data_IF_842519638890
#
_entry.id   IF_842519638890
#
_cell.length_a   1.000
_cell.length_b   1.000
_cell.length_c   1.000
_cell.angle_alpha   90.00
_cell.angle_beta   90.00
_cell.angle_gamma   90.00
#
_symmetry.space_group_name_H-M   'P 1'
#
loop_
_entity.id
_entity.type
_entity.pdbx_description
1 polymer ?
#
# COMPACT_ATOMS: atom_id res chain seq x y z
N UNK A 1 -24.24 1.19 -10.96
CA UNK A 1 -23.97 1.18 -9.87
C UNK A 1 -23.23 -0.48 -9.33
N UNK A 2 -21.66 -0.56 -9.49
CA UNK A 2 -20.89 -1.69 -9.02
C UNK A 2 -20.57 -1.82 -7.96
N UNK A 3 -20.94 -0.91 -6.98
CA UNK A 3 -20.36 -0.68 -5.42
C UNK A 3 -21.12 0.56 -5.04
N UNK A 4 -20.96 0.35 -3.48
CA UNK A 4 -21.50 1.72 -2.77
C UNK A 4 -20.70 2.79 -2.50
N UNK A 5 -19.68 3.00 -2.57
CA UNK A 5 -18.74 3.80 -2.64
C UNK A 5 -18.93 4.66 -3.99
N UNK A 6 -18.84 4.30 -5.33
CA UNK A 6 -19.29 5.41 -6.41
C UNK A 6 -20.44 5.86 -6.43
N UNK A 7 -21.44 5.42 -5.14
CA UNK A 7 -23.15 5.60 -5.62
C UNK A 7 -23.28 7.15 -4.52
N UNK A 8 -22.35 6.71 -3.42
CA UNK A 8 -22.05 7.84 -2.50
C UNK A 8 -21.46 9.12 -2.99
N UNK A 9 -20.10 8.36 -3.85
CA UNK A 9 -19.54 9.89 -4.30
C UNK A 9 -19.95 10.75 -5.29
N UNK A 10 -21.14 9.79 -6.24
CA UNK A 10 -21.92 10.23 -7.08
C UNK A 10 -22.74 11.55 -6.49
N UNK A 11 -23.45 11.10 -5.32
CA UNK A 11 -24.46 11.64 -4.72
C UNK A 11 -23.33 13.48 -3.71
N UNK A 12 -22.19 13.20 -3.45
CA UNK A 12 -21.35 13.99 -2.91
C UNK A 12 -21.10 14.62 -3.97
N UNK A 13 -20.75 14.68 -4.81
CA UNK A 13 -19.97 14.90 -6.03
C UNK A 13 -20.90 16.22 -6.65
N UNK A 14 -22.52 16.07 -6.62
CA UNK A 14 -23.59 16.41 -6.86
C UNK A 14 -23.97 17.58 -5.76
N UNK A 15 -23.42 17.78 -4.70
CA UNK A 15 -23.82 18.32 -3.13
C UNK A 15 -22.73 19.08 -2.63
N UNK A 16 -21.61 19.11 -3.19
CA UNK A 16 -20.09 19.82 -2.93
C UNK A 16 -19.86 20.94 -3.56
N UNK A 17 -21.24 21.56 -4.42
CA UNK A 17 -20.54 22.97 -4.88
C UNK A 17 -21.28 24.00 -4.29
N UNK A 18 -21.51 23.72 -3.16
CA UNK A 18 -22.34 24.54 -1.89
C UNK A 18 -21.47 24.99 -0.53
N UNK A 19 -20.70 25.71 -0.20
CA UNK A 19 -20.48 26.30 0.94
C UNK A 19 -19.62 25.55 2.01
N UNK A 20 -19.14 26.46 2.05
CA UNK A 20 -18.15 26.27 3.88
C UNK A 20 -19.06 27.00 4.76
N UNK A 21 -20.10 26.83 5.69
CA UNK A 21 -20.89 27.27 6.72
C UNK A 21 -21.56 25.84 7.80
N UNK A 22 -21.60 25.94 9.18
CA UNK A 22 -21.90 25.39 10.25
C UNK A 22 -22.64 24.95 10.41
N UNK A 23 -23.81 24.37 9.32
CA UNK A 23 -25.00 23.39 9.20
C UNK A 23 -24.49 22.40 8.57
N UNK A 24 -25.35 21.11 8.67
CA UNK A 24 -25.13 20.04 8.03
C UNK A 24 -25.11 20.35 6.71
N UNK A 25 -24.15 20.25 5.93
CA UNK A 25 -23.45 20.62 4.74
C UNK A 25 -24.53 19.81 3.94
N UNK A 26 -25.41 20.30 3.00
CA UNK A 26 -25.72 19.80 1.90
C UNK A 26 -25.33 17.89 1.83
N UNK A 27 -24.81 18.01 1.15
CA UNK A 27 -23.88 16.28 0.95
C UNK A 27 -24.57 15.36 2.40
N UNK A 28 -24.30 15.95 3.23
CA UNK A 28 -25.04 15.13 5.06
C UNK A 28 -26.22 14.82 4.72
N UNK A 29 -26.96 15.59 4.63
CA UNK A 29 -28.33 15.80 4.34
C UNK A 29 -28.89 14.53 3.27
N UNK A 30 -28.29 14.53 1.83
CA UNK A 30 -28.28 13.77 0.67
C UNK A 30 -27.93 12.50 1.29
N UNK A 31 -26.90 12.14 1.98
CA UNK A 31 -26.56 10.72 2.48
C UNK A 31 -27.48 10.35 3.44
N UNK A 32 -28.14 10.92 4.55
CA UNK A 32 -29.17 10.22 5.06
C UNK A 32 -30.42 10.21 4.43
N UNK A 33 -30.28 10.80 3.44
CA UNK A 33 -31.71 10.17 2.29
C UNK A 33 -31.36 9.42 2.20
N UNK A 34 -30.63 9.07 1.43
CA UNK A 34 -30.07 7.74 0.43
C UNK A 34 -30.00 6.63 1.57
N UNK A 35 -29.31 6.72 2.80
CA UNK A 35 -29.37 6.09 3.98
C UNK A 35 -30.33 5.66 4.15
N UNK A 36 -32.05 6.43 4.25
CA UNK A 36 -33.23 5.92 4.17
C UNK A 36 -33.65 5.06 3.45
N UNK A 37 -33.45 5.32 2.16
CA UNK A 37 -34.22 4.16 1.35
C UNK A 37 -33.11 2.77 1.11
N UNK A 38 -31.90 2.70 1.94
CA UNK A 38 -31.40 2.15 1.88
C UNK A 38 -31.67 0.54 3.06
N UNK A 39 -33.09 1.38 3.42
CA UNK A 39 -33.07 0.17 4.34
C UNK A 39 -34.52 -0.82 3.81
N UNK A 40 -35.33 -0.51 3.15
CA UNK A 40 -36.21 -0.76 2.48
C UNK A 40 -35.56 -1.95 0.84
N UNK A 41 -34.49 -1.58 0.74
CA UNK A 41 -33.72 -2.20 -1.01
C UNK A 41 -33.28 -3.61 0.08
N UNK A 42 -32.42 -3.49 1.46
CA UNK A 42 -31.25 -4.07 2.12
C UNK A 42 -32.14 -5.04 3.30
N UNK A 43 -33.29 -4.64 3.83
CA UNK A 43 -33.74 -5.18 5.11
C UNK A 43 -32.64 -4.77 6.13
N UNK A 44 -32.35 -3.84 6.39
CA UNK A 44 -31.33 -3.55 7.31
C UNK A 44 -31.80 -2.74 8.38
N UNK A 45 -31.97 -3.02 9.92
CA UNK A 45 -32.41 -1.86 10.37
C UNK A 45 -31.38 -1.14 11.11
N UNK A 46 -30.14 -0.88 10.42
CA UNK A 46 -29.07 0.49 10.91
C UNK A 46 -27.79 0.19 9.93
N UNK A 47 -28.00 1.49 9.41
CA UNK A 47 -27.21 1.90 8.36
C UNK A 47 -26.22 3.25 8.53
N UNK A 48 -24.61 2.93 9.26
CA UNK A 48 -23.84 4.27 9.41
C UNK A 48 -22.89 4.50 8.54
N UNK A 49 -22.97 5.19 8.24
CA UNK A 49 -21.24 6.10 7.70
C UNK A 49 -20.29 6.92 8.69
N UNK A 50 -19.32 6.22 8.16
CA UNK A 50 -18.09 7.48 8.96
C UNK A 50 -17.95 8.45 7.86
N UNK A 51 -17.69 9.46 8.30
CA UNK A 51 -17.16 10.34 7.07
C UNK A 51 -15.97 10.88 7.73
N UNK A 52 -14.76 11.28 6.55
CA UNK A 52 -13.72 12.05 7.23
C UNK A 52 -13.17 12.64 5.94
N UNK A 53 -12.57 13.77 6.40
CA UNK A 53 -11.72 14.67 5.13
C UNK A 53 -10.54 15.08 6.16
N UNK A 54 -9.57 14.73 5.28
CA UNK A 54 -8.36 15.29 5.50
C UNK A 54 -7.61 16.60 4.59
N UNK A 55 -7.06 17.74 5.73
CA UNK A 55 -6.30 18.95 5.26
C UNK A 55 -5.04 18.07 3.96
N UNK A 56 -4.13 19.55 4.05
CA UNK A 56 -3.08 19.18 3.12
C UNK A 56 -2.24 19.13 4.53
N UNK A 57 -2.27 19.90 5.08
CA UNK A 57 -1.76 19.74 6.72
C UNK A 57 -1.19 18.21 7.16
N UNK A 58 -1.88 17.32 6.99
CA UNK A 58 -2.17 16.05 7.69
C UNK A 58 -3.57 15.73 8.56
N UNK A 59 -3.45 17.03 9.27
CA UNK A 59 -4.53 16.77 9.58
C UNK A 59 -5.99 16.13 9.27
N UNK A 60 -6.91 15.44 9.93
CA UNK A 60 -7.94 14.75 9.48
C UNK A 60 -9.05 15.28 10.59
N UNK A 61 -10.75 15.80 10.21
CA UNK A 61 -12.09 15.70 10.72
C UNK A 61 -12.41 14.31 10.22
N UNK A 62 -12.82 13.84 11.41
CA UNK A 62 -14.09 12.82 10.92
C UNK A 62 -15.71 13.26 12.51
N UNK A 63 -16.33 12.51 11.59
CA UNK A 63 -17.77 12.44 12.36
C UNK A 63 -18.65 11.19 11.57
N UNK A 64 -19.57 11.14 11.79
CA UNK A 64 -20.74 9.90 12.06
C UNK A 64 -22.04 10.26 11.10
N UNK A 65 -22.71 9.07 10.50
CA UNK A 65 -23.90 9.68 10.29
C UNK A 65 -24.56 8.04 10.78
N UNK A 66 -26.23 7.95 10.79
CA UNK A 66 -26.75 7.12 11.35
C UNK A 66 -28.12 7.48 10.64
N UNK A 67 -28.88 6.13 10.26
CA UNK A 67 -29.85 5.94 9.86
C UNK A 67 -30.49 4.65 10.38
N UNK A 68 -31.82 4.81 11.37
CA UNK A 68 -32.22 4.09 12.31
C UNK A 68 -33.68 3.62 11.93
N UNK A 69 -34.19 2.13 11.44
CA UNK A 69 -35.41 2.23 11.29
C UNK A 69 -36.47 1.32 12.67
N UNK A 70 -37.10 1.62 12.77
CA UNK A 70 -38.00 1.35 13.71
C UNK A 70 -38.40 -0.10 13.36
N UNK A 71 -38.56 -1.37 14.54
CA UNK A 71 -38.46 -2.70 14.70
C UNK A 71 -39.52 -3.13 13.60
N UNK A 72 -40.74 -2.20 13.17
CA UNK A 72 -42.00 -2.75 12.56
C UNK A 72 -41.97 -1.58 10.78
N UNK A 73 -40.49 -1.40 10.71
CA UNK A 73 -40.31 -0.52 9.47
C UNK A 73 -41.10 0.68 9.17
N UNK A 74 -41.89 1.74 10.39
CA UNK A 74 -42.70 2.25 9.79
C UNK A 74 -41.97 3.50 10.03
N UNK A 75 -40.85 3.94 10.83
CA UNK A 75 -40.18 4.91 10.42
C UNK A 75 -38.49 5.22 10.32
N UNK A 76 -37.44 5.99 10.38
CA UNK A 76 -36.56 6.05 9.81
C UNK A 76 -35.88 7.30 10.54
N UNK A 77 -35.61 7.48 11.73
CA UNK A 77 -34.46 8.36 12.29
C UNK A 77 -33.58 8.55 11.59
N UNK A 78 -32.74 9.96 11.80
CA UNK A 78 -31.48 10.64 11.17
C UNK A 78 -30.81 10.49 12.72
N UNK A 79 -29.58 10.44 12.43
CA UNK A 79 -28.22 11.08 13.69
C UNK A 79 -27.13 11.49 12.91
N UNK A 80 -26.86 12.44 13.54
CA UNK A 80 -25.01 13.03 13.50
C UNK A 80 -24.34 13.29 14.21
N UNK A 81 -23.16 13.12 14.03
CA UNK A 81 -22.17 13.85 15.28
C UNK A 81 -21.17 14.77 14.59
N UNK A 82 -22.17 15.37 13.68
CA UNK A 82 -21.36 16.38 12.95
C UNK A 82 -21.10 17.66 13.59
N UNK A 83 -21.71 17.77 14.73
CA UNK A 83 -21.36 18.94 15.87
C UNK A 83 -20.53 18.73 16.55
N UNK A 84 -20.20 17.92 16.56
CA UNK A 84 -19.35 17.23 17.79
C UNK A 84 -17.66 16.41 16.95
N UNK A 85 -17.42 16.99 16.07
CA UNK A 85 -16.01 15.94 15.33
C UNK A 85 -15.01 15.88 15.98
N UNK A 86 -14.06 14.98 15.82
CA UNK A 86 -13.14 14.61 15.80
C UNK A 86 -11.87 14.87 14.68
N UNK A 87 -11.32 15.46 15.25
CA UNK A 87 -10.09 15.94 14.81
C UNK A 87 -8.85 15.59 15.20
N UNK A 88 -7.49 15.04 14.30
CA UNK A 88 -6.49 14.30 14.73
C UNK A 88 -5.95 13.81 13.39
N UNK A 89 -4.38 13.83 13.74
CA UNK A 89 -3.16 13.65 12.59
C UNK A 89 -2.80 11.85 12.09
N UNK A 90 -3.64 11.83 11.74
CA UNK A 90 -3.81 10.12 11.53
C UNK A 90 -2.18 10.00 10.69
N UNK A 91 -1.46 8.75 11.55
CA UNK A 91 -0.04 7.97 11.01
C UNK A 91 -0.84 7.17 9.91
N UNK A 92 -1.73 6.87 9.76
CA UNK A 92 -2.31 6.18 8.07
C UNK A 92 -3.43 6.74 7.23
N UNK A 93 -3.05 7.03 6.27
CA UNK A 93 -4.59 7.52 5.60
C UNK A 93 -5.88 6.86 5.83
N UNK A 94 -5.99 5.19 5.01
CA UNK A 94 -6.99 4.37 5.08
C UNK A 94 -6.73 3.79 6.03
N UNK A 95 -8.21 3.53 6.93
CA UNK A 95 -7.85 2.46 8.29
C UNK A 95 -8.97 3.25 9.21
N UNK A 96 -9.39 2.61 10.68
CA UNK A 96 -10.44 2.70 11.38
C UNK A 96 -11.40 2.52 11.19
N UNK A 97 -12.15 1.98 10.38
CA UNK A 97 -12.92 1.44 9.59
C UNK A 97 -13.58 -0.01 10.81
N UNK A 98 -12.78 -0.90 11.08
CA UNK A 98 -12.95 -2.15 12.14
C UNK A 98 -12.54 -1.41 13.31
N UNK A 99 -11.86 -0.16 13.68
CA UNK A 99 -12.12 0.22 14.91
C UNK A 99 -13.04 0.93 15.14
N UNK A 100 -13.94 1.73 14.41
CA UNK A 100 -15.26 2.77 14.35
C UNK A 100 -16.43 1.73 14.58
N UNK A 101 -16.09 0.34 14.07
CA UNK A 101 -17.11 -0.42 14.17
C UNK A 101 -17.15 -1.50 15.71
N UNK A 102 -16.05 -1.21 16.07
CA UNK A 102 -15.69 -1.99 17.50
C UNK A 102 -16.37 -1.01 18.61
N UNK A 103 -15.88 0.51 18.17
CA UNK A 103 -16.36 1.45 19.38
C UNK A 103 -18.00 1.95 19.26
N UNK A 104 -18.20 1.31 18.09
CA UNK A 104 -19.86 1.57 18.05
C UNK A 104 -20.42 0.53 18.40
N UNK A 105 -20.32 -0.72 18.05
CA UNK A 105 -20.80 -2.07 19.20
C UNK A 105 -20.62 -2.14 20.31
N UNK A 106 -19.31 -1.51 20.87
CA UNK A 106 -19.00 -1.10 22.60
C UNK A 106 -20.06 -0.19 23.03
N UNK A 107 -20.34 1.33 21.80
CA UNK A 107 -21.09 2.20 22.68
C UNK A 107 -22.39 1.76 22.73
N UNK A 108 -23.12 0.96 21.82
CA UNK A 108 -24.34 0.47 22.06
C UNK A 108 -24.87 -1.34 22.71
N UNK A 109 -23.95 -1.52 22.88
CA UNK A 109 -23.80 -3.07 23.94
C UNK A 109 -23.41 -2.60 25.53
N UNK A 110 -22.55 -1.96 25.82
CA UNK A 110 -21.77 -2.58 26.93
C UNK A 110 -21.84 -0.61 27.74
N UNK A 111 -22.00 0.02 26.84
CA UNK A 111 -22.22 1.71 28.00
C UNK A 111 -23.49 1.59 27.79
N UNK A 112 -25.00 0.79 28.11
CA UNK A 112 -26.23 0.61 27.58
C UNK A 112 -26.78 0.39 29.75
N UNK A 113 -25.69 1.00 30.39
CA UNK A 113 -26.82 0.38 32.23
C UNK A 113 -26.59 1.33 33.08
N UNK A 114 -27.00 2.78 32.87
CA UNK A 114 -27.51 3.95 33.38
C UNK A 114 -28.25 5.03 33.04
N UNK A 115 -29.02 4.58 32.05
CA UNK A 115 -30.16 5.42 31.29
C UNK A 115 -31.63 4.33 31.07
N UNK A 116 -32.74 5.31 31.71
CA UNK A 116 -34.11 4.32 31.73
C UNK A 116 -34.56 4.03 29.94
N UNK A 117 -33.89 5.12 28.78
CA UNK A 117 -34.14 4.85 27.42
C UNK A 117 -33.24 3.96 27.04
N UNK A 118 -32.16 3.91 27.20
CA UNK A 118 -30.81 2.87 26.51
C UNK A 118 -29.89 3.18 25.77
N UNK A 119 -28.74 3.08 24.95
CA UNK A 119 -27.53 4.20 24.74
C UNK A 119 -28.27 5.17 23.54
N UNK A 120 -28.25 6.05 23.82
CA UNK A 120 -28.49 7.62 22.43
C UNK A 120 -27.17 7.10 21.52
N UNK A 121 -28.29 6.48 20.13
CA UNK A 121 -27.55 6.20 18.54
C UNK A 121 -25.83 7.22 18.55
N UNK A 122 -26.03 8.83 18.95
CA UNK A 122 -25.05 9.84 18.81
C UNK A 122 -23.89 9.11 19.36
N UNK A 123 -23.87 8.82 21.11
CA UNK A 123 -22.99 8.52 21.78
C UNK A 123 -22.43 7.35 21.84
N UNK A 124 -22.47 6.42 20.80
CA UNK A 124 -22.25 5.32 20.20
C UNK A 124 -22.08 5.57 19.03
N UNK A 125 -21.79 6.13 18.10
CA UNK A 125 -20.97 7.23 16.98
C UNK A 125 -20.09 7.82 17.60
N UNK A 126 -20.19 8.91 18.67
CA UNK A 126 -18.98 9.17 18.88
C UNK A 126 -18.23 8.56 19.36
N UNK A 127 -18.18 7.92 20.36
CA UNK A 127 -17.40 6.52 20.76
C UNK A 127 -16.57 5.93 19.47
N UNK A 128 -17.23 5.30 18.43
CA UNK A 128 -16.86 4.80 17.04
C UNK A 128 -15.50 6.15 16.70
N UNK A 129 -16.11 7.09 16.69
CA UNK A 129 -15.30 8.37 15.45
C UNK A 129 -13.88 8.45 17.16
N UNK A 130 -14.17 8.20 18.53
CA UNK A 130 -13.21 9.21 18.72
C UNK A 130 -11.96 7.18 19.08
N UNK A 131 -12.57 6.10 18.93
CA UNK A 131 -11.58 4.84 19.16
C UNK A 131 -11.13 4.83 17.47
N UNK A 132 -11.64 5.20 16.57
CA UNK A 132 -11.56 5.34 15.19
C UNK A 132 -10.10 6.33 15.18
N UNK A 133 -10.30 7.38 16.01
CA UNK A 133 -9.20 8.46 15.85
C UNK A 133 -8.11 7.72 16.81
N UNK A 134 -8.18 7.60 18.23
CA UNK A 134 -7.13 7.22 18.78
C UNK A 134 -5.99 6.13 18.34
N UNK A 135 -6.37 4.86 17.31
CA UNK A 135 -6.37 3.50 17.03
C UNK A 135 -5.49 4.25 15.82
N UNK A 136 -5.66 5.52 14.67
CA UNK A 136 -5.19 5.79 13.96
C UNK A 136 -3.72 6.80 14.12
N UNK A 137 -3.50 7.32 15.14
CA UNK A 137 -2.46 7.91 15.73
C UNK A 137 -1.18 6.82 15.64
N UNK A 138 -1.00 5.89 15.61
CA UNK A 138 -0.05 4.68 15.50
C UNK A 138 0.21 4.14 14.21
N UNK A 139 1.22 3.63 13.89
CA UNK A 139 1.31 2.75 12.76
C UNK A 139 1.52 1.45 13.17
N UNK A 140 0.54 0.66 12.50
CA UNK A 140 0.21 -0.79 12.69
C UNK A 140 -0.34 -1.29 14.01
N UNK A 141 -1.53 -1.75 13.51
CA UNK A 141 -2.40 -2.42 14.94
C UNK A 141 -2.94 -1.92 15.37
N UNK A 142 -4.92 -2.54 15.44
CA UNK A 142 -6.20 -1.80 16.09
C UNK A 142 -5.79 -2.29 17.75
N UNK A 143 -5.17 -2.64 18.25
CA UNK A 143 -4.30 -3.31 19.71
C UNK A 143 -3.92 -2.00 21.06
N UNK A 144 -3.25 -0.65 20.08
CA UNK A 144 -2.51 -0.31 20.96
C UNK A 144 -3.57 1.14 22.37
N UNK A 145 -4.89 0.91 21.74
CA UNK A 145 -5.74 1.85 22.46
C UNK A 145 -6.38 1.19 23.16
N UNK A 146 -6.25 1.27 24.88
CA UNK A 146 -6.95 0.84 25.55
C UNK A 146 -8.17 1.56 26.41
N UNK A 147 -9.10 0.48 27.02
CA UNK A 147 -10.54 0.94 27.13
C UNK A 147 -10.24 2.24 27.87
N UNK A 148 -9.47 2.69 28.71
CA UNK A 148 -8.88 3.61 30.21
C UNK A 148 -8.57 5.10 28.90
N UNK A 149 -8.29 4.88 27.61
CA UNK A 149 -7.30 5.89 27.23
C UNK A 149 -8.65 6.80 26.40
N UNK A 150 -9.43 5.35 25.56
CA UNK A 150 -10.62 6.16 25.50
C UNK A 150 -11.61 6.39 26.38
N UNK A 151 -11.90 6.04 27.51
CA UNK A 151 -12.60 6.58 28.38
C UNK A 151 -12.03 8.07 28.62
N UNK A 152 -10.83 8.32 28.99
CA UNK A 152 -9.98 9.52 29.11
C UNK A 152 -10.22 10.47 28.17
N UNK A 153 -10.53 10.20 27.33
CA UNK A 153 -10.88 11.19 26.28
C UNK A 153 -12.81 11.91 25.70
N UNK A 154 -13.09 10.54 26.62
CA UNK A 154 -14.66 10.68 26.34
C UNK A 154 -15.28 11.40 27.45
N UNK A 155 -14.48 11.92 28.88
CA UNK A 155 -14.97 12.64 30.32
C UNK A 155 -15.30 13.99 29.20
N UNK A 156 -16.12 14.60 30.27
CA UNK A 156 -16.65 16.07 29.76
C UNK A 156 -16.68 16.30 28.30
N UNK A 157 -16.90 15.78 27.30
CA UNK A 157 -16.53 16.04 26.03
C UNK A 157 -17.82 15.34 24.75
N UNK A 158 -18.55 15.27 25.22
CA UNK A 158 -19.67 14.52 24.68
C UNK A 158 -20.40 15.29 23.46
N UNK A 159 -20.45 16.51 23.27
CA UNK A 159 -20.97 17.07 22.74
C UNK A 159 -20.33 18.31 22.13
N UNK A 160 -18.69 18.04 22.19
CA UNK A 160 -17.36 19.22 22.02
C UNK A 160 -16.97 18.59 20.90
N UNK A 161 -16.13 19.30 20.18
CA UNK A 161 -15.56 18.94 19.11
C UNK A 161 -14.20 18.70 20.22
N UNK A 162 -13.29 18.01 19.74
CA UNK A 162 -11.97 17.14 20.37
C UNK A 162 -11.24 17.18 19.53
N UNK A 163 -9.95 17.35 19.81
CA UNK A 163 -8.36 17.57 18.69
C UNK A 163 -7.89 16.42 19.87
N UNK A 164 -7.45 15.36 19.00
CA UNK A 164 -6.49 14.29 19.28
C UNK A 164 -4.75 14.36 18.62
N UNK A 165 -3.46 14.27 19.38
CA UNK A 165 -2.58 14.52 18.92
C UNK A 165 -1.22 13.94 20.42
N UNK A 166 -0.95 12.87 19.89
CA UNK A 166 0.12 11.97 20.51
C UNK A 166 1.64 12.82 20.09
N UNK A 167 2.22 12.90 20.87
CA UNK A 167 3.85 13.39 21.04
C UNK A 167 4.46 12.22 20.54
N UNK A 168 5.72 12.56 20.03
CA UNK A 168 6.39 10.91 20.00
C UNK A 168 7.14 10.91 20.71
N UNK A 169 6.76 11.08 22.25
CA UNK A 169 7.15 10.47 22.94
C UNK A 169 6.14 9.70 23.84
N UNK A 170 5.87 8.29 23.70
CA UNK A 170 4.86 7.41 24.22
C UNK A 170 4.58 7.71 25.38
N UNK A 171 3.01 7.77 25.15
CA UNK A 171 2.37 7.46 26.68
C UNK A 171 1.14 8.25 27.05
N UNK A 172 1.56 9.52 26.86
CA UNK A 172 -0.11 10.05 26.75
C UNK A 172 -0.33 10.93 26.04
N UNK A 173 -1.59 11.15 26.22
CA UNK A 173 -2.67 12.17 25.80
C UNK A 173 -2.66 13.60 26.01
N UNK A 174 -2.20 14.26 25.69
CA UNK A 174 -2.11 15.85 26.42
C UNK A 174 -3.09 16.61 25.80
N UNK A 175 -3.45 17.85 26.14
CA UNK A 175 -4.64 18.78 25.66
C UNK A 175 -4.48 19.95 24.53
N UNK A 176 -4.42 20.50 24.02
CA UNK A 176 -4.60 20.88 22.73
C UNK A 176 -4.21 21.88 23.05
N UNK A 177 -2.48 22.80 22.35
CA UNK A 177 -2.22 24.02 22.29
C UNK A 177 -2.63 24.74 21.04
N UNK A 178 -3.13 25.94 21.27
CA UNK A 178 -3.96 26.95 20.67
C UNK A 178 -2.32 27.30 19.76
N UNK A 179 -2.42 27.00 18.36
CA UNK A 179 -1.08 27.68 17.73
C UNK A 179 -1.42 28.71 16.57
N UNK A 180 -0.73 29.84 17.07
CA UNK A 180 -0.90 30.47 15.71
C UNK A 180 -0.18 30.94 14.60
N UNK A 181 -0.44 31.97 13.91
CA UNK A 181 -0.98 32.29 12.14
C UNK A 181 0.08 31.79 11.56
N UNK A 182 1.89 31.79 12.31
CA UNK A 182 3.53 31.99 11.34
C UNK A 182 3.92 30.85 11.18
N UNK A 183 3.92 29.76 11.65
CA UNK A 183 4.82 28.71 11.96
C UNK A 183 4.81 27.19 10.72
N UNK A 184 5.65 27.40 9.92
CA UNK A 184 6.21 26.45 8.67
C UNK A 184 6.69 25.25 8.96
N UNK A 185 6.49 24.32 8.19
CA UNK A 185 7.37 22.35 8.63
C UNK A 185 7.06 22.34 6.62
N UNK A 186 7.85 21.87 5.92
CA UNK A 186 8.11 21.30 4.38
C UNK A 186 6.87 20.40 4.67
N UNK A 187 6.10 20.16 3.42
CA UNK A 187 5.44 19.19 3.25
C UNK A 187 5.96 17.90 3.10
N UNK A 188 5.63 17.12 3.45
CA UNK A 188 5.31 15.31 3.52
C UNK A 188 4.30 15.67 2.36
N UNK A 189 4.96 15.05 0.81
CA UNK A 189 4.22 14.89 -0.21
C UNK A 189 3.13 14.03 0.69
N UNK A 190 1.53 14.61 0.18
CA UNK A 190 0.23 14.12 0.18
C UNK A 190 0.49 12.45 -0.45
N UNK A 191 -0.51 11.53 -0.23
CA UNK A 191 -0.84 10.33 -1.03
C UNK A 191 -0.90 11.07 -2.98
N UNK A 192 -0.56 9.83 -3.52
CA UNK A 192 -0.81 10.71 -5.19
C UNK A 192 -2.56 10.20 -4.93
N UNK A 193 -3.42 10.57 -5.82
CA UNK A 193 -4.87 10.63 -6.31
C UNK A 193 -4.78 8.87 -7.05
N UNK A 194 -5.74 8.49 -6.83
CA UNK A 194 -5.99 6.75 -7.61
C UNK A 194 -5.84 6.75 -8.76
N UNK A 195 -6.00 7.63 -9.91
CA UNK A 195 -5.81 7.88 -11.47
C UNK A 195 -3.91 8.03 -11.20
N UNK A 196 -3.10 8.85 -10.57
CA UNK A 196 -1.64 9.20 -10.59
C UNK A 196 -0.94 8.03 -10.04
N UNK A 197 -1.55 7.20 -9.12
CA UNK A 197 -0.62 6.18 -8.45
C UNK A 197 -0.86 4.99 -9.72
N UNK A 198 -1.94 4.75 -10.30
CA UNK A 198 -2.38 3.43 -11.84
C UNK A 198 -1.65 4.15 -12.62
N UNK A 199 -1.65 5.35 -12.87
CA UNK A 199 -0.53 6.15 -14.17
C UNK A 199 1.00 5.83 -13.41
N UNK A 200 1.76 6.14 -12.26
CA UNK A 200 2.73 5.56 -11.83
C UNK A 200 2.84 4.03 -11.92
N UNK A 201 2.22 3.26 -11.34
CA UNK A 201 2.50 2.07 -11.37
C UNK A 201 2.14 0.83 -12.81
N UNK A 202 1.67 1.81 -14.03
CA UNK A 202 1.78 1.56 -15.37
C UNK A 202 3.00 1.62 -15.91
N UNK A 203 3.42 2.76 -15.51
CA UNK A 203 4.69 3.54 -16.18
C UNK A 203 5.77 2.30 -15.55
N UNK A 204 5.48 1.65 -14.24
CA UNK A 204 6.85 1.33 -13.97
C UNK A 204 6.73 -0.39 -14.50
N UNK A 205 5.49 -0.47 -14.57
CA UNK A 205 5.08 -2.00 -15.22
C UNK A 205 6.05 -2.30 -16.53
N UNK A 206 5.74 -1.01 -17.45
CA UNK A 206 5.81 -0.95 -18.85
C UNK A 206 7.80 -1.13 -18.40
N UNK A 207 8.44 0.17 -17.79
CA UNK A 207 9.77 0.21 -17.31
C UNK A 207 10.22 -0.93 -17.44
N UNK A 208 9.68 -2.15 -16.22
CA UNK A 208 10.39 -3.27 -15.76
C UNK A 208 9.90 -4.20 -17.05
N UNK A 209 8.85 -4.39 -17.89
CA UNK A 209 8.52 -5.32 -19.10
C UNK A 209 10.22 -4.93 -20.40
N UNK A 210 10.46 -3.38 -20.28
CA UNK A 210 11.70 -3.10 -21.13
C UNK A 210 12.91 -3.74 -20.76
N UNK A 211 13.31 -3.23 -19.56
CA UNK A 211 14.32 -4.11 -18.86
C UNK A 211 14.18 -5.34 -19.53
N UNK A 212 13.48 -6.37 -19.20
CA UNK A 212 13.56 -7.36 -19.32
C UNK A 212 13.72 -8.34 -18.00
N UNK A 213 15.34 -7.39 -17.48
CA UNK A 213 15.30 -8.12 -16.34
C UNK A 213 15.12 -7.33 -15.32
N UNK A 214 14.74 -8.08 -13.76
CA UNK A 214 15.16 -7.09 -12.60
C UNK A 214 16.27 -7.80 -11.86
N UNK A 215 17.60 -6.76 -11.59
CA UNK A 215 18.32 -7.09 -10.89
C UNK A 215 17.90 -7.11 -9.00
N UNK A 216 18.29 -8.16 -8.35
CA UNK A 216 18.03 -7.79 -7.27
C UNK A 216 19.21 -8.17 -6.49
N UNK A 217 19.12 -6.92 -5.89
CA UNK A 217 20.40 -6.75 -4.85
C UNK A 217 20.46 -6.83 -3.20
N UNK A 218 20.72 -8.01 -3.13
CA UNK A 218 20.75 -8.44 -1.46
C UNK A 218 22.16 -8.54 -1.20
N UNK A 219 22.39 -7.43 -0.32
CA UNK A 219 23.61 -6.90 0.49
C UNK A 219 24.16 -7.67 2.02
N UNK A 220 23.83 -8.69 2.23
CA UNK A 220 23.96 -8.75 3.40
C UNK A 220 25.76 -7.83 3.90
N UNK A 221 26.40 -7.52 3.89
CA UNK A 221 27.53 -6.80 4.23
C UNK A 221 27.93 -5.68 3.80
N UNK A 222 28.34 -5.30 2.95
CA UNK A 222 28.37 -4.11 2.33
C UNK A 222 27.70 -3.09 1.53
N UNK A 223 27.14 -1.88 2.09
CA UNK A 223 26.00 -1.30 1.55
C UNK A 223 26.90 -0.41 0.24
N UNK A 224 28.30 -0.01 0.09
CA UNK A 224 29.24 0.53 -0.95
C UNK A 224 29.03 -0.10 -1.97
N UNK A 225 29.45 -1.28 -1.59
CA UNK A 225 29.65 -2.64 -2.97
C UNK A 225 28.38 -2.51 -3.53
N UNK A 226 26.75 -3.42 -2.79
CA UNK A 226 25.55 -2.84 -3.23
C UNK A 226 25.11 -1.74 -4.17
N UNK A 227 25.85 -0.07 -3.50
CA UNK A 227 25.62 0.85 -4.19
C UNK A 227 26.39 0.74 -5.67
N UNK A 228 27.19 0.68 -5.94
CA UNK A 228 28.73 -0.12 -6.85
C UNK A 228 28.25 -0.49 -7.89
N UNK A 229 27.48 -2.13 -7.45
CA UNK A 229 27.29 -2.91 -8.37
C UNK A 229 25.95 -2.19 -8.80
N UNK A 230 24.95 -1.74 -8.08
CA UNK A 230 23.66 -1.23 -9.05
C UNK A 230 24.17 -0.11 -9.99
N UNK A 231 24.90 0.92 -9.85
CA UNK A 231 25.43 2.09 -10.93
C UNK A 231 26.11 0.77 -12.22
N UNK A 232 27.26 -0.06 -11.71
CA UNK A 232 27.48 -1.19 -12.66
C UNK A 232 26.78 -1.48 -13.56
N UNK A 233 25.98 -2.32 -13.20
CA UNK A 233 24.89 -3.11 -13.75
C UNK A 233 23.68 -1.95 -14.45
N UNK A 234 23.17 -0.94 -14.46
CA UNK A 234 22.68 0.19 -15.08
C UNK A 234 23.87 0.52 -16.13
N UNK A 235 25.20 0.74 -16.32
CA UNK A 235 25.78 1.22 -17.17
C UNK A 235 25.68 -0.04 -17.94
N UNK A 236 25.75 -1.24 -18.03
CA UNK A 236 25.62 -2.45 -18.84
C UNK A 236 24.18 -1.97 -19.40
N UNK A 237 23.30 -1.82 -18.99
CA UNK A 237 21.97 -1.47 -19.41
C UNK A 237 20.83 -2.27 -18.58
N UNK A 238 20.94 -2.27 -17.67
CA UNK A 238 19.79 -2.50 -15.96
C UNK A 238 19.16 -1.10 -16.08
N UNK A 239 17.64 -1.70 -16.33
CA UNK A 239 16.87 -0.67 -16.60
C UNK A 239 15.65 -1.25 -15.16
N UNK A 240 16.13 -1.83 -14.36
CA UNK A 240 15.30 -2.21 -13.25
C UNK A 240 16.09 -3.06 -12.25
N UNK A 241 16.07 -2.47 -10.84
CA UNK A 241 16.99 -2.97 -9.75
C UNK A 241 16.01 -3.00 -8.61
N UNK A 242 15.80 -4.06 -7.78
CA UNK A 242 15.32 -4.67 -6.46
C UNK A 242 16.49 -4.33 -5.76
N UNK A 243 16.18 -3.48 -3.86
CA UNK A 243 17.23 -3.40 -3.10
C UNK A 243 16.50 -4.02 -2.08
N UNK A 244 16.85 -5.65 -1.66
CA UNK A 244 15.89 -6.65 -0.68
C UNK A 244 16.14 -5.53 0.78
N UNK A 245 14.90 -5.73 1.63
CA UNK A 245 14.79 -4.90 3.17
C UNK A 245 15.53 -5.81 4.11
N UNK A 246 15.96 -7.58 3.28
CA UNK A 246 16.64 -8.00 4.18
C UNK A 246 18.13 -7.56 4.19
N UNK A 247 18.81 -6.61 2.89
CA UNK A 247 19.92 -6.39 2.90
C UNK A 247 20.16 -5.09 4.05
N UNK A 248 21.53 -5.46 4.66
CA UNK A 248 22.19 -4.04 5.19
C UNK A 248 22.05 -2.64 5.11
N UNK A 249 21.56 -2.30 5.90
CA UNK A 249 21.06 -0.58 5.41
C UNK A 249 20.75 -0.72 4.34
N UNK A 250 19.47 -1.61 3.67
CA UNK A 250 18.50 -0.99 2.94
C UNK A 250 17.88 -0.06 2.29
N UNK A 251 17.81 0.95 3.20
CA UNK A 251 17.76 1.98 3.14
C UNK A 251 18.81 3.46 2.78
N UNK A 252 19.61 3.30 3.25
CA UNK A 252 20.47 3.82 2.38
C UNK A 252 21.16 3.53 1.11
N UNK A 253 20.78 2.46 1.03
CA UNK A 253 21.26 1.54 -0.12
C UNK A 253 20.20 2.19 -1.39
N UNK A 254 19.14 1.90 -1.14
CA UNK A 254 18.23 2.55 -2.02
C UNK A 254 18.21 3.69 -2.48
N UNK A 255 18.28 4.72 -1.16
CA UNK A 255 18.36 6.24 -1.32
C UNK A 255 19.77 6.57 -2.41
N UNK A 256 20.62 6.10 -1.98
CA UNK A 256 22.08 6.44 -2.96
C UNK A 256 21.93 5.97 -4.53
N UNK A 257 21.02 4.63 -4.23
CA UNK A 257 21.16 4.45 -5.84
C UNK A 257 19.89 5.53 -6.39
N UNK A 258 18.80 5.67 -5.97
CA UNK A 258 18.08 6.78 -6.68
C UNK A 258 18.93 7.72 -6.78
N UNK A 259 19.92 8.25 -6.09
CA UNK A 259 19.87 9.74 -6.39
C UNK A 259 21.58 9.33 -7.59
N UNK A 260 22.18 8.02 -7.97
CA UNK A 260 23.22 8.07 -8.21
C UNK A 260 22.86 7.90 -9.92
N UNK A 261 21.25 6.64 -10.00
CA UNK A 261 21.01 6.07 -11.46
C UNK A 261 20.55 6.82 -12.11
N UNK A 262 20.28 6.75 -13.87
CA UNK A 262 19.75 7.79 -14.10
C UNK A 262 17.90 7.62 -14.05
N UNK A 263 17.09 8.48 -14.26
CA UNK A 263 15.50 8.71 -13.77
C UNK A 263 14.53 7.66 -14.60
N UNK A 264 15.47 7.26 -15.61
CA UNK A 264 14.40 6.15 -17.04
C UNK A 264 14.81 4.60 -16.04
N UNK A 265 15.55 4.38 -15.42
CA UNK A 265 16.26 3.43 -14.56
C UNK A 265 14.61 3.10 -13.04
N UNK A 266 13.75 1.93 -12.73
CA UNK A 266 12.57 1.73 -11.72
C UNK A 266 13.83 1.55 -10.93
N UNK A 267 13.27 1.24 -10.10
CA UNK A 267 13.88 0.88 -8.52
C UNK A 267 13.05 0.70 -7.61
N UNK A 268 13.06 -0.43 -7.03
CA UNK A 268 12.14 -1.13 -6.25
C UNK A 268 13.25 -1.71 -4.94
N UNK A 269 12.41 -2.35 -4.16
CA UNK A 269 12.59 -2.67 -2.65
C UNK A 269 12.12 -4.29 -2.92
N UNK A 270 12.56 -5.54 -2.12
CA UNK A 270 11.76 -6.48 -2.02
C UNK A 270 12.33 -7.28 -0.72
N UNK A 271 11.53 -8.67 -0.88
CA UNK A 271 11.72 -9.64 0.31
C UNK A 271 10.51 -8.94 1.58
N UNK A 272 9.66 -8.19 1.01
CA UNK A 272 8.69 -7.66 1.92
C UNK A 272 8.28 -8.94 2.44
N UNK A 273 7.67 -8.86 3.97
CA UNK A 273 6.94 -10.14 4.52
C UNK A 273 6.21 -9.03 5.74
N UNK A 274 5.11 -10.05 5.98
CA UNK A 274 3.46 -9.53 6.86
C UNK A 274 4.50 -8.64 8.25
N UNK A 275 6.13 -8.69 8.58
CA UNK A 275 6.77 -8.08 9.34
C UNK A 275 7.09 -6.62 9.06
N UNK A 276 7.11 -6.81 7.91
CA UNK A 276 7.74 -5.52 6.99
C UNK A 276 7.21 -4.72 6.23
N UNK A 277 5.80 -5.35 5.94
CA UNK A 277 4.17 -3.92 5.24
C UNK A 277 4.53 -2.84 5.52
N UNK A 278 5.21 -2.58 6.66
CA UNK A 278 5.13 -1.16 7.45
C UNK A 278 6.08 -0.54 6.75
N UNK A 279 7.25 -0.96 6.08
CA UNK A 279 8.20 -0.58 5.55
C UNK A 279 7.82 0.15 4.25
N UNK A 280 7.20 -0.30 3.03
CA UNK A 280 6.63 0.63 2.24
C UNK A 280 6.13 1.88 2.06
N UNK A 281 5.56 2.52 3.18
CA UNK A 281 5.92 3.96 3.35
C UNK A 281 7.43 4.41 3.05
N UNK A 282 7.92 4.48 3.98
CA UNK A 282 9.41 4.45 4.13
C UNK A 282 10.29 4.49 2.31
N UNK A 283 10.24 3.23 1.68
CA UNK A 283 10.08 2.82 0.43
C UNK A 283 9.78 3.81 -0.26
N UNK A 284 8.63 4.28 0.14
CA UNK A 284 7.98 4.96 -1.00
C UNK A 284 8.70 6.63 -0.87
N UNK A 285 8.48 7.11 0.23
CA UNK A 285 9.32 8.40 0.29
C UNK A 285 10.88 8.40 -0.02
N UNK A 286 11.48 7.15 -0.24
CA UNK A 286 12.98 6.72 -0.87
C UNK A 286 12.43 6.91 -1.74
N UNK A 287 11.72 7.16 -3.03
CA UNK A 287 11.28 6.74 -4.63
C UNK A 287 11.49 5.31 -4.86
N UNK A 288 11.05 4.82 -4.21
CA UNK A 288 10.77 3.29 -5.17
C UNK A 288 10.00 3.27 -5.62
N UNK A 289 9.73 2.36 -6.58
CA UNK A 289 8.89 2.35 -8.08
C UNK A 289 8.06 1.41 -8.02
N UNK A 290 8.43 0.18 -7.07
CA UNK A 290 7.52 -1.16 -7.01
C UNK A 290 8.31 -1.79 -5.31
N UNK A 291 7.73 -2.69 -5.26
CA UNK A 291 7.76 -3.94 -4.19
C UNK A 291 7.57 -4.93 -4.55
N UNK A 292 8.26 -5.86 -4.19
CA UNK A 292 8.50 -7.60 -4.83
C UNK A 292 8.35 -8.18 -2.95
N UNK A 293 7.18 -9.56 -2.99
CA UNK A 293 7.53 -9.93 -1.78
C UNK A 293 7.43 -11.61 -2.38
N UNK A 294 8.23 -12.43 -1.57
CA UNK A 294 8.03 -13.67 -1.66
C UNK A 294 6.68 -14.48 -1.36
N UNK A 295 6.11 -13.76 -0.33
CA UNK A 295 4.90 -14.52 -0.19
C UNK A 295 3.76 -13.21 -0.64
N UNK A 296 2.29 -13.56 -0.14
CA UNK A 296 1.65 -12.04 -0.16
C UNK A 296 0.87 -11.85 1.30
N UNK A 297 1.56 -10.95 1.62
CA UNK A 297 1.41 -10.06 2.80
C UNK A 297 0.05 -9.66 3.24
N UNK A 298 -0.71 -9.49 3.91
CA UNK A 298 -1.72 -8.88 4.40
C UNK A 298 -1.35 -7.39 4.07
N UNK A 299 -2.25 -7.14 3.24
CA UNK A 299 -2.59 -5.71 3.19
C UNK A 299 -1.04 -4.65 2.51
N UNK A 300 -0.06 -5.84 1.64
CA UNK A 300 0.84 -5.44 1.06
C UNK A 300 0.47 -4.51 -0.36
N UNK A 301 -0.39 -5.15 -1.11
CA UNK A 301 -0.45 -5.18 -2.22
C UNK A 301 -1.85 -3.59 -1.88
N UNK A 302 -2.73 -3.28 -1.27
CA UNK A 302 -3.17 -2.68 -0.76
C UNK A 302 -2.58 -0.97 -0.37
N UNK A 303 -1.32 -1.20 0.53
CA UNK A 303 -0.74 -0.41 0.95
C UNK A 303 0.67 0.68 -0.27
N UNK A 304 0.68 -0.65 -1.46
CA UNK A 304 2.26 -0.13 -1.87
C UNK A 304 1.08 0.54 -3.07
N UNK A 305 -0.38 0.32 -3.65
CA UNK A 305 -0.96 0.90 -4.68
C UNK A 305 -1.20 2.00 -4.27
N UNK A 306 -1.65 1.96 -3.32
CA UNK A 306 -2.19 3.76 -2.74
C UNK A 306 -0.94 4.45 -2.70
N UNK A 307 0.46 3.93 -2.64
CA UNK A 307 1.60 5.01 -2.87
C UNK A 307 1.68 5.08 -4.34
N UNK A 308 1.11 4.27 -5.46
CA UNK A 308 1.48 4.17 -6.32
C UNK A 308 2.93 3.77 -6.32
N UNK A 309 3.01 2.66 -5.60
CA UNK A 309 4.37 1.49 -5.80
C UNK A 309 3.93 0.61 -6.71
N UNK A 310 4.08 -0.31 -7.44
CA UNK A 310 3.78 -1.18 -8.54
C UNK A 310 4.27 -2.80 -7.31
N UNK A 311 3.18 -3.35 -6.77
CA UNK A 311 3.18 -4.54 -6.08
C UNK A 311 3.67 -5.73 -7.07
N UNK A 312 4.29 -6.68 -6.56
CA UNK A 312 4.59 -8.23 -7.46
C UNK A 312 4.70 -8.89 -5.55
N UNK A 313 3.18 -9.54 -5.64
CA UNK A 313 3.33 -10.65 -4.35
C UNK A 313 3.22 -12.04 -5.49
N UNK A 314 3.89 -13.22 -4.24
CA UNK A 314 4.40 -14.09 -4.92
C UNK A 314 3.37 -15.21 -5.02
N UNK A 315 2.90 -16.33 -6.48
CA UNK A 315 2.41 -16.68 -6.55
C UNK A 315 2.98 -18.03 -7.15
N UNK A 316 2.65 -19.21 -6.93
CA UNK A 316 2.97 -20.57 -8.07
C UNK A 316 1.93 -21.49 -8.76
N UNK A 317 0.76 -21.15 -8.54
CA UNK A 317 0.12 -22.05 -9.33
C UNK A 317 -1.22 -21.07 -9.90
N UNK A 318 -1.89 -21.69 -10.75
CA UNK A 318 -2.64 -20.65 -11.88
C UNK A 318 -4.27 -19.90 -10.57
N UNK A 319 -4.34 -21.06 -9.85
CA UNK A 319 -5.49 -20.39 -8.89
C UNK A 319 -5.21 -19.06 -7.57
N UNK A 320 -3.79 -19.35 -7.67
CA UNK A 320 -3.05 -18.48 -6.81
C UNK A 320 -2.91 -17.14 -7.66
N UNK A 321 -2.26 -17.32 -8.64
CA UNK A 321 -2.42 -16.17 -9.72
C UNK A 321 -3.64 -15.82 -9.99
N UNK A 322 -4.66 -16.36 -10.14
CA UNK A 322 -5.52 -15.76 -10.65
C UNK A 322 -6.77 -14.86 -9.15
N UNK A 323 -6.53 -15.43 -8.01
CA UNK A 323 -6.92 -14.78 -7.10
C UNK A 323 -5.84 -13.64 -6.38
N UNK A 324 -4.86 -13.25 -7.36
CA UNK A 324 -4.02 -12.27 -6.85
C UNK A 324 -4.22 -11.06 -7.78
N UNK A 325 -4.93 -11.55 -9.12
CA UNK A 325 -4.88 -10.94 -10.36
C UNK A 325 -6.81 -10.42 -9.99
N UNK A 326 -7.40 -10.86 -9.55
CA UNK A 326 -8.70 -10.47 -9.04
C UNK A 326 -8.51 -9.50 -7.45
N UNK A 327 -7.39 -9.56 -7.08
CA UNK A 327 -7.40 -8.20 -5.96
C UNK A 327 -6.95 -6.85 -6.81
N UNK A 328 -6.64 -6.93 -7.84
CA UNK A 328 -6.06 -5.84 -9.09
C UNK A 328 -4.91 -5.93 -8.95
N UNK A 329 -4.03 -6.92 -8.70
CA UNK A 329 -2.63 -7.08 -8.35
C UNK A 329 -2.53 -6.53 -9.58
N UNK A 330 -1.05 -6.21 -10.05
CA UNK A 330 -0.74 -5.60 -11.81
C UNK A 330 0.45 -6.12 -12.33
N UNK A 331 1.31 -7.23 -11.37
CA UNK A 331 2.51 -7.73 -11.40
C UNK A 331 2.58 -9.31 -10.07
N UNK A 332 2.47 -9.96 -11.33
CA UNK A 332 2.91 -11.76 -10.21
C UNK A 332 3.87 -11.88 -10.40
N UNK A 333 4.91 -12.22 -9.19
CA UNK A 333 6.22 -12.71 -8.93
C UNK A 333 5.86 -13.79 -8.64
N UNK A 334 6.08 -15.48 -9.89
CA UNK A 334 6.32 -16.82 -10.12
C UNK A 334 7.95 -17.06 -9.15
N UNK A 335 7.96 -17.26 -8.00
CA UNK A 335 8.35 -17.69 -6.94
C UNK A 335 8.20 -19.46 -6.42
N UNK A 336 9.50 -20.26 -6.21
CA UNK A 336 10.76 -20.10 -6.77
C UNK A 336 10.59 -21.04 -8.44
N UNK A 337 10.77 -19.87 -9.30
CA UNK A 337 11.18 -20.06 -10.50
C UNK A 337 12.17 -21.69 -10.86
N UNK A 338 13.17 -21.88 -10.08
CA UNK A 338 14.07 -22.80 -10.33
C UNK A 338 13.64 -24.31 -9.40
N UNK A 339 12.38 -23.95 -8.90
CA UNK A 339 11.94 -25.26 -9.11
C UNK A 339 10.62 -25.78 -10.08
N UNK A 340 10.77 -24.71 -11.10
CA UNK A 340 9.74 -24.71 -12.37
C UNK A 340 10.74 -25.05 -13.52
N UNK A 341 9.47 -24.40 -15.11
CA UNK A 341 10.58 -24.40 -15.97
C UNK A 341 9.52 -23.53 -16.92
N UNK A 342 9.96 -22.57 -17.76
CA UNK A 342 9.49 -22.00 -19.20
C UNK A 342 7.90 -22.79 -19.22
N UNK A 343 7.93 -23.72 -19.60
CA UNK A 343 6.96 -24.58 -20.12
C UNK A 343 5.69 -24.29 -18.85
N UNK A 344 5.83 -24.18 -17.65
CA UNK A 344 5.00 -23.95 -16.92
C UNK A 344 4.58 -22.75 -16.90
N UNK A 345 5.31 -21.63 -16.92
CA UNK A 345 4.26 -20.34 -17.26
C UNK A 345 3.53 -20.23 -18.47
N UNK A 346 4.01 -21.23 -18.90
CA UNK A 346 3.28 -21.04 -21.09
C UNK A 346 1.75 -21.80 -20.64
N UNK A 347 1.75 -22.73 -19.66
CA UNK A 347 0.51 -23.43 -19.17
C UNK A 347 -0.35 -22.68 -18.76
N UNK A 348 0.01 -22.02 -17.52
CA UNK A 348 -0.30 -20.96 -16.43
C UNK A 348 -1.19 -19.83 -17.96
N UNK A 349 -0.13 -19.15 -18.22
CA UNK A 349 -0.74 -18.22 -19.79
C UNK A 349 -1.43 -18.55 -20.95
N UNK A 350 -1.76 -20.44 -20.65
CA UNK A 350 -2.45 -20.76 -21.51
C UNK A 350 -3.79 -21.26 -21.21
N UNK A 351 -4.43 -20.79 -20.22
CA UNK A 351 -5.52 -20.60 -19.91
C UNK A 351 -6.52 -19.42 -19.97
N UNK A 352 -7.55 -19.78 -20.51
CA UNK A 352 -8.13 -18.45 -21.31
C UNK A 352 -9.28 -18.15 -20.27
N UNK A 353 -9.90 -16.61 -19.93
CA UNK A 353 -9.07 -15.88 -20.02
C UNK A 353 -8.29 -15.38 -19.12
N UNK A 354 -7.80 -15.97 -18.23
CA UNK A 354 -6.87 -16.05 -17.26
C UNK A 354 -5.57 -15.78 -17.64
N UNK A 355 -4.74 -16.13 -18.61
CA UNK A 355 -3.80 -15.84 -18.90
C UNK A 355 -3.18 -14.32 -19.60
N UNK A 356 -4.70 -13.85 -20.51
CA UNK A 356 -4.48 -12.70 -21.51
C UNK A 356 -4.62 -11.11 -20.09
N UNK A 357 -4.51 -11.52 -19.16
CA UNK A 357 -4.67 -10.33 -18.00
C UNK A 357 -3.35 -10.93 -16.85
N UNK A 358 -2.42 -11.34 -17.03
CA UNK A 358 -1.63 -11.79 -16.09
C UNK A 358 -0.33 -10.86 -16.88
N UNK A 359 0.28 -10.61 -15.71
CA UNK A 359 1.90 -9.88 -15.42
C UNK A 359 2.60 -11.01 -14.56
N UNK A 360 3.23 -11.98 -15.29
CA UNK A 360 4.31 -12.66 -14.87
C UNK A 360 5.92 -12.61 -14.36
N UNK A 361 6.73 -12.12 -13.56
CA UNK A 361 8.01 -12.19 -13.11
C UNK A 361 8.18 -14.01 -12.44
N UNK A 362 8.96 -14.40 -13.11
CA UNK A 362 9.60 -15.35 -12.52
C UNK A 362 11.07 -15.17 -11.97
N UNK A 363 10.88 -15.63 -10.77
CA UNK A 363 12.47 -14.67 -9.84
C UNK A 363 12.86 -16.44 -8.97
N UNK A 364 13.67 -16.54 -8.75
CA UNK A 364 14.27 -17.30 -8.27
C UNK A 364 15.08 -18.72 -8.67
N UNK A 365 15.94 -18.67 -9.17
CA UNK A 365 16.87 -19.95 -9.77
C UNK A 365 16.88 -19.49 -11.26
N UNK A 366 16.21 -18.13 -11.61
CA UNK A 366 17.03 -17.89 -13.17
C UNK A 366 18.02 -17.36 -12.66
N UNK A 367 18.47 -17.46 -14.34
CA UNK A 367 20.39 -17.16 -14.42
C UNK A 367 20.59 -16.47 -16.17
N UNK A 368 21.26 -16.23 -16.39
CA UNK A 368 21.68 -15.18 -17.83
C UNK A 368 21.26 -16.88 -18.95
N UNK A 369 21.52 -18.29 -18.73
CA UNK A 369 21.08 -19.25 -19.43
C UNK A 369 20.45 -19.85 -19.85
N UNK A 370 19.41 -19.27 -18.80
CA UNK A 370 17.81 -20.03 -18.83
C UNK A 370 16.73 -18.37 -19.20
N UNK A 371 17.50 -17.24 -18.99
CA UNK A 371 16.69 -16.06 -18.90
C UNK A 371 15.62 -15.81 -20.26
N UNK A 372 16.14 -16.24 -21.60
CA UNK A 372 15.50 -15.69 -22.90
C UNK A 372 14.68 -16.69 -22.43
N UNK A 373 14.65 -17.92 -22.49
CA UNK A 373 13.42 -18.66 -22.40
C UNK A 373 12.09 -18.72 -21.53
N UNK A 374 12.33 -17.69 -20.22
CA UNK A 374 11.31 -17.59 -19.60
C UNK A 374 10.89 -16.51 -20.57
N UNK A 375 11.16 -15.43 -20.89
CA UNK A 375 10.53 -14.36 -21.67
C UNK A 375 10.00 -14.53 -23.19
N UNK A 376 10.37 -15.48 -23.70
CA UNK A 376 9.58 -16.93 -24.84
C UNK A 376 8.50 -17.19 -24.42
N UNK A 377 8.67 -17.62 -23.02
CA UNK A 377 7.30 -18.34 -22.64
C UNK A 377 6.34 -17.46 -22.16
N UNK A 378 6.35 -16.45 -22.26
CA UNK A 378 5.88 -15.03 -21.58
C UNK A 378 5.51 -14.01 -20.59
N UNK A 379 7.12 -14.92 -19.91
CA UNK A 379 7.56 -13.61 -18.79
C UNK A 379 7.37 -11.56 -19.29
N UNK A 380 6.85 -11.07 -18.51
CA UNK A 380 7.00 -10.29 -18.52
C UNK A 380 8.56 -8.92 -18.66
N UNK A 381 9.22 -9.87 -17.44
CA UNK A 381 10.45 -9.83 -16.97
C UNK A 381 11.21 -10.98 -16.17
N UNK A 382 12.23 -11.11 -16.00
CA UNK A 382 12.75 -12.04 -14.84
C UNK A 382 13.57 -11.54 -14.05
N UNK A 383 13.18 -11.69 -12.60
CA UNK A 383 13.94 -11.49 -11.56
C UNK A 383 15.49 -12.67 -11.29
N UNK A 384 16.88 -11.86 -11.30
CA UNK A 384 17.96 -12.45 -11.08
C UNK A 384 18.18 -12.11 -9.77
N UNK A 385 18.81 -12.19 -8.57
CA UNK A 385 19.84 -12.07 -7.36
C UNK A 385 21.24 -12.74 -7.62
N UNK A 386 21.85 -13.48 -6.94
CA UNK A 386 23.26 -13.75 -7.14
C UNK A 386 24.23 -14.09 -8.57
N UNK A 387 22.79 -14.68 -9.20
CA UNK A 387 23.02 -15.21 -10.48
C UNK A 387 23.94 -14.20 -11.45
N UNK A 388 23.11 -13.33 -11.22
CA UNK A 388 23.17 -11.60 -11.90
C UNK A 388 24.13 -10.62 -11.65
N UNK A 389 24.03 -10.21 -9.87
CA UNK A 389 24.52 -9.41 -9.08
C UNK A 389 25.64 -9.97 -8.98
N UNK A 390 26.31 -11.02 -8.59
CA UNK A 390 27.43 -11.80 -8.29
C UNK A 390 27.06 -12.25 -6.33
N UNK A 391 28.09 -13.30 -6.16
CA UNK A 391 27.48 -13.85 -4.83
C UNK A 391 28.88 -12.82 -3.80
N UNK A 392 29.63 -12.08 -4.03
CA UNK A 392 29.87 -11.24 -3.18
C UNK A 392 29.19 -10.53 -2.54
N UNK A 393 28.02 -9.74 -2.87
CA UNK A 393 27.01 -8.82 -2.08
C UNK A 393 27.02 -9.92 -1.01
N UNK A 394 26.43 -11.12 -0.89
CA UNK A 394 26.08 -12.18 0.24
C UNK A 394 27.10 -12.54 1.09
N UNK A 395 28.59 -12.32 1.09
CA UNK A 395 29.75 -12.77 1.69
C UNK A 395 30.06 -11.72 2.88
N UNK A 396 31.18 -11.76 3.66
CA UNK A 396 31.52 -10.44 4.57
C UNK A 396 32.67 -10.22 4.07
N UNK A 397 32.56 -8.90 4.01
CA UNK A 397 34.31 -8.48 3.58
C UNK A 397 35.28 -8.97 4.53
N UNK A 398 36.60 -9.31 3.57
CA UNK A 398 38.01 -9.81 4.01
C UNK A 398 37.30 -11.44 4.85
N UNK A 399 36.65 -12.15 4.32
CA UNK A 399 37.02 -13.54 4.31
C UNK A 399 36.84 -13.99 3.11
N UNK A 400 37.79 -15.42 3.23
CA UNK A 400 38.13 -16.13 1.49
C UNK A 400 36.81 -16.04 0.86
N UNK A 401 35.59 -16.54 1.53
CA UNK A 401 34.69 -16.75 0.60
C UNK A 401 34.45 -15.17 -0.11
N UNK A 402 34.78 -14.19 0.35
CA UNK A 402 34.27 -13.15 -0.34
C UNK A 402 35.39 -12.80 -1.61
N UNK A 403 36.46 -13.08 -1.08
CA UNK A 403 37.86 -12.75 -1.96
C UNK A 403 37.50 -13.52 -2.67
N UNK A 404 37.47 -15.17 -3.06
CA UNK A 404 36.85 -15.50 -4.16
C UNK A 404 35.37 -15.61 -5.01
N UNK A 405 34.72 -15.16 -4.01
CA UNK A 405 33.02 -14.27 -4.64
C UNK A 405 33.49 -13.51 -5.77
N UNK A 406 33.96 -12.33 -5.30
CA UNK A 406 34.66 -10.99 -5.63
C UNK A 406 35.68 -11.33 -7.32
N UNK A 407 36.56 -12.53 -7.09
CA UNK A 407 37.06 -13.10 -8.39
C UNK A 407 35.82 -13.45 -9.49
N UNK A 408 35.52 -14.67 -9.13
CA UNK A 408 34.09 -15.27 -9.52
C UNK A 408 32.82 -14.24 -10.51
N UNK A 409 32.74 -12.90 -9.71
CA UNK A 409 32.52 -11.98 -10.47
C UNK A 409 32.71 -11.25 -11.49
N UNK A 410 34.05 -10.77 -11.36
CA UNK A 410 35.72 -10.28 -12.64
C UNK A 410 35.50 -11.12 -13.57
N UNK A 411 35.64 -12.38 -13.43
CA UNK A 411 35.94 -13.56 -14.33
C UNK A 411 34.99 -13.59 -15.10
N UNK A 412 33.53 -14.17 -14.42
CA UNK A 412 32.49 -14.77 -15.41
C UNK A 412 31.20 -14.19 -15.00
N UNK A 413 31.08 -13.84 -13.70
CA UNK A 413 29.90 -12.76 -13.49
C UNK A 413 29.44 -11.21 -14.34
N UNK A 414 30.31 -10.71 -14.03
CA UNK A 414 30.44 -9.54 -15.35
C UNK A 414 30.53 -9.85 -16.53
N UNK A 415 31.24 -10.40 -16.94
CA UNK A 415 31.20 -10.72 -18.33
C UNK A 415 29.12 -11.67 -18.69
N UNK A 416 29.03 -12.11 -18.04
CA UNK A 416 27.79 -13.59 -18.06
C UNK A 416 26.61 -11.76 -18.58
N UNK A 417 26.55 -11.20 -17.26
CA UNK A 417 25.66 -9.73 -17.31
C UNK A 417 25.73 -8.80 -18.53
N UNK A 418 27.18 -8.41 -18.70
CA UNK A 418 27.18 -7.78 -19.70
C UNK A 418 26.74 -8.50 -21.09
N UNK A 419 27.09 -9.68 -21.26
CA UNK A 419 26.46 -10.79 -22.67
C UNK A 419 24.87 -10.70 -22.47
N UNK A 420 24.06 -10.97 -21.38
CA UNK A 420 22.64 -10.77 -20.90
C UNK A 420 21.98 -9.44 -21.57
N UNK A 421 22.52 -8.16 -20.77
CA UNK A 421 22.13 -7.05 -21.38
C UNK A 421 22.21 -6.75 -22.87
N UNK A 422 22.64 -6.97 -23.33
CA UNK A 422 23.35 -6.88 -24.89
C UNK A 422 22.26 -8.22 -25.62
N UNK A 423 22.20 -9.19 -25.19
CA UNK A 423 21.00 -9.98 -25.55
C UNK A 423 19.38 -9.55 -25.55
N UNK A 424 19.56 -8.93 -24.13
CA UNK A 424 17.92 -8.49 -24.09
C UNK A 424 17.90 -6.69 -24.54
N UNK A 425 18.63 -6.29 -25.25
CA UNK A 425 19.12 -4.95 -26.21
C UNK A 425 18.40 -5.48 -27.38
N UNK A 426 19.31 -6.57 -27.95
CA UNK A 426 19.00 -7.20 -29.50
C UNK A 426 17.74 -7.88 -29.91
N UNK A 427 16.83 -7.98 -28.28
CA UNK A 427 15.98 -8.92 -28.78
C UNK A 427 14.25 -7.64 -28.65
N UNK A 428 14.70 -6.62 -27.92
CA UNK A 428 13.92 -5.50 -27.49
C UNK A 428 13.56 -4.84 -29.00
N UNK A 429 15.06 -4.67 -29.74
CA UNK A 429 14.57 -3.98 -30.65
C UNK A 429 14.46 -5.20 -32.37
N UNK A 430 14.26 -6.39 -31.90
CA UNK A 430 13.90 -6.88 -33.08
C UNK A 430 12.45 -7.64 -32.95
N UNK A 431 11.72 -6.90 -31.60
CA UNK A 431 10.03 -6.81 -31.71
C UNK A 431 9.55 -5.65 -32.80
N UNK A 432 8.44 -6.38 -33.57
CA UNK A 432 7.75 -5.55 -34.04
C UNK A 432 7.13 -4.63 -33.16
N UNK A 433 6.47 -3.57 -33.81
CA UNK A 433 6.08 -2.40 -32.85
C UNK A 433 4.53 -2.87 -32.39
N UNK A 434 4.28 -3.96 -32.68
CA UNK A 434 3.35 -3.96 -32.74
C UNK A 434 2.80 -5.55 -31.51
N UNK A 435 3.94 -6.01 -31.64
CA UNK A 435 3.58 -7.00 -29.96
C UNK A 435 3.07 -6.68 -28.86
N UNK A 436 1.98 -6.65 -28.11
CA UNK A 436 2.10 -6.34 -26.92
C UNK A 436 3.52 -6.26 -25.73
N UNK A 437 3.50 -5.18 -25.96
CA UNK A 437 4.89 -5.44 -24.56
C UNK A 437 4.95 -6.04 -23.45
#
# INVERSE_FOLDING_TARGET
IHNLADLADEVLANTDAASDAATPQAGDEALLELMAELHVQWRCRRVAICRKIRAPSGVQRRWSLLTLMTPDGSKVSRHTTHSAKVWHRPKEECGGGSAWLMGFVHGLHFDGTAAADGPAPERAMRRADLLAALCQETEGDFSKVSLADLRAVEIGRADADVHLERGDQGGTIEPPHTFGADGGWSAAQGLPSRAEAEARMERTLSKMCESGVVALIRAKGDPDLAVARGIELVNMGCKAIEVTLDSTDWAGTLSRLKSAIPPDVVLGVGTIMDDTVGEIQRAAQLGADFALSPIDPLGFVEECHRRGVLAGPSAFTSNECWALHRRGVKLIKLFHAGLASPSLLKSILGVTPLGANLNILPSGGVDPDNAIAWLEAGAKCVGMGSNLVGKDLNTSPGSAAHTAAVQNWQEHGEPAARTLFKTLAARAASLPNSAPR
#
